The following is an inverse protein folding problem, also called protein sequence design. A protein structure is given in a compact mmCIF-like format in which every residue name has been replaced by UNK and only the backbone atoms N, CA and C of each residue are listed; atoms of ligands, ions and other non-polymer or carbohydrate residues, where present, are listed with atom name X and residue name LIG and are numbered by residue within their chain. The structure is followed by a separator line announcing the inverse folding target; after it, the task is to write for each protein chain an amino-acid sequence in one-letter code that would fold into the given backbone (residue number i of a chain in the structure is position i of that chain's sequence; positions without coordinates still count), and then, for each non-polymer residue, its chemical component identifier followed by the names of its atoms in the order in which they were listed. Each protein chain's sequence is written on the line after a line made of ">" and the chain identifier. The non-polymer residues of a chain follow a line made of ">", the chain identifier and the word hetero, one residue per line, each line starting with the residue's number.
data_IF_542269378338
#
_entry.id   IF_542269378338
#
_cell.length_a   1.000
_cell.length_b   1.000
_cell.length_c   1.000
_cell.angle_alpha   90.00
_cell.angle_beta   90.00
_cell.angle_gamma   90.00
#
_symmetry.space_group_name_H-M   'P 1'
#
loop_
_entity.id
_entity.type
_entity.pdbx_description
1 polymer ?
#
# COMPACT_ATOMS: atom_id res chain seq x y z
N UNK A 1 -0.61 14.20 12.11
CA UNK A 1 0.28 13.52 12.02
C UNK A 1 -0.79 12.34 11.82
N UNK A 2 -0.30 11.72 10.30
CA UNK A 2 -1.33 10.02 10.02
C UNK A 2 -0.89 9.31 11.07
N UNK A 3 -1.69 8.58 11.88
CA UNK A 3 -0.70 7.28 13.07
C UNK A 3 -0.59 6.12 11.94
N UNK A 4 -1.51 6.07 10.87
CA UNK A 4 -0.79 5.16 9.79
C UNK A 4 0.53 4.61 9.20
N UNK A 5 0.65 6.46 8.82
CA UNK A 5 1.78 6.19 8.15
C UNK A 5 3.29 5.86 9.04
N UNK A 6 3.92 4.52 8.19
CA UNK A 6 5.15 3.77 9.06
C UNK A 6 4.48 2.45 8.87
N UNK A 7 3.38 2.00 8.96
CA UNK A 7 2.69 0.56 9.56
C UNK A 7 3.33 -0.32 8.16
N UNK A 8 2.66 -1.69 8.56
CA UNK A 8 2.92 -2.25 7.14
C UNK A 8 2.14 -3.03 6.42
N UNK A 9 1.69 -2.42 5.34
CA UNK A 9 0.16 -2.97 4.53
C UNK A 9 0.79 -4.34 3.81
N UNK A 10 0.02 -5.03 3.44
CA UNK A 10 0.16 -6.39 2.77
C UNK A 10 -0.76 -6.28 1.33
N UNK A 11 -0.24 -6.31 0.68
CA UNK A 11 -1.09 -6.17 -1.09
C UNK A 11 -1.63 -7.06 -1.10
N UNK A 12 -2.84 -7.02 -1.95
CA UNK A 12 -3.78 -7.68 -2.26
C UNK A 12 -3.96 -8.26 -3.47
N UNK A 13 -2.98 -7.22 -4.65
CA UNK A 13 -2.91 -7.83 -5.46
C UNK A 13 -1.81 -7.52 -6.16
N UNK A 14 -1.43 -7.74 -7.67
CA UNK A 14 -0.35 -7.42 -8.27
C UNK A 14 -0.17 -5.85 -8.46
N UNK A 15 0.64 -5.17 -8.31
CA UNK A 15 0.63 -3.33 -8.39
C UNK A 15 1.74 -3.44 -9.09
N UNK A 16 1.48 -3.16 -10.49
CA UNK A 16 2.50 -1.93 -11.46
C UNK A 16 3.10 -0.65 -10.85
N UNK A 17 4.23 -0.41 -11.34
CA UNK A 17 4.51 1.26 -10.59
C UNK A 17 3.46 2.23 -10.65
N UNK A 18 3.00 2.96 -9.93
CA UNK A 18 2.04 3.70 -10.01
C UNK A 18 0.69 2.84 -9.85
N UNK A 19 0.41 1.88 -10.01
CA UNK A 19 -1.16 1.52 -10.37
C UNK A 19 -1.84 1.25 -9.00
N UNK A 20 -3.10 1.83 -8.84
CA UNK A 20 -4.17 1.51 -7.76
C UNK A 20 -4.45 0.25 -7.62
N UNK A 21 -4.93 -0.32 -6.36
CA UNK A 21 -5.76 -1.95 -6.17
C UNK A 21 -5.63 -1.69 -4.77
N UNK A 22 -5.81 -2.69 -3.71
CA UNK A 22 -5.80 -2.63 -2.42
C UNK A 22 -4.48 -3.41 -1.69
N UNK A 23 -5.27 -3.16 -0.82
CA UNK A 23 -4.19 -3.40 0.05
C UNK A 23 -4.57 -3.78 1.37
N UNK A 24 -4.27 -4.64 2.19
CA UNK A 24 -4.88 -5.08 3.76
C UNK A 24 -3.78 -4.17 4.80
N UNK A 25 -4.50 -3.87 5.67
CA UNK A 25 -4.22 -2.84 6.90
C UNK A 25 -5.26 -3.12 7.85
N UNK A 26 -4.23 -3.70 9.35
CA UNK A 26 -4.78 -3.66 10.57
C UNK A 26 -6.28 -5.21 10.38
N UNK A 27 -5.92 -6.02 9.36
CA UNK A 27 -7.24 -6.32 9.00
C UNK A 27 -8.30 -6.06 7.73
N UNK A 28 -8.20 -5.15 7.55
CA UNK A 28 -8.89 -4.42 6.66
C UNK A 28 -8.55 -3.96 5.07
N UNK A 29 -9.64 -4.25 4.56
CA UNK A 29 -9.02 -3.55 2.90
C UNK A 29 -9.11 -2.05 2.52
N UNK A 30 -7.88 -1.59 1.95
CA UNK A 30 -7.92 -0.24 1.62
C UNK A 30 -7.76 -0.13 0.12
N UNK A 31 -8.03 0.75 -0.03
CA UNK A 31 -7.24 1.19 -1.66
C UNK A 31 -5.91 1.67 -2.01
N UNK A 32 -5.30 1.11 -2.31
CA UNK A 32 -3.62 1.17 -2.03
C UNK A 32 -3.14 1.50 -3.85
N UNK A 33 -2.14 2.87 -3.87
CA UNK A 33 -1.06 3.02 -4.92
C UNK A 33 0.35 2.30 -4.52
N UNK A 34 0.91 1.99 -5.37
CA UNK A 34 2.17 1.78 -5.76
C UNK A 34 2.82 2.84 -6.20
N UNK A 35 3.60 3.31 -4.73
CA UNK A 35 4.32 4.42 -5.45
C UNK A 35 5.80 4.55 -5.04
N UNK A 36 6.00 2.99 -5.40
CA UNK A 36 7.75 3.26 -5.90
C UNK A 36 7.54 2.78 -7.57
N UNK A 37 9.00 2.85 -8.04
CA UNK A 37 9.00 2.48 -9.33
C UNK A 37 8.99 0.91 -9.88
N UNK A 38 9.20 -0.11 -8.73
CA UNK A 38 9.24 -1.00 -9.32
C UNK A 38 7.81 -1.85 -8.70
N UNK A 39 7.54 -3.15 -9.33
CA UNK A 39 6.18 -3.39 -9.24
C UNK A 39 6.12 -4.26 -7.91
N UNK A 40 4.59 -4.45 -7.07
CA UNK A 40 4.52 -5.34 -5.78
C UNK A 40 3.84 -5.95 -6.42
N UNK A 41 4.07 -7.10 -5.73
CA UNK A 41 3.15 -8.87 -5.93
C UNK A 41 2.35 -8.96 -4.79
N UNK A 42 1.36 -9.94 -5.30
CA UNK A 42 -0.01 -9.94 -3.93
C UNK A 42 1.07 -11.01 -2.86
N UNK A 43 0.10 -10.64 -1.71
CA UNK A 43 0.91 -11.00 -0.55
C UNK A 43 1.99 -10.20 -0.07
N UNK A 44 3.09 -9.18 -0.64
CA UNK A 44 3.88 -8.77 -0.34
C UNK A 44 3.66 -7.75 0.73
N UNK A 45 4.58 -7.94 1.42
CA UNK A 45 4.81 -6.34 2.76
C UNK A 45 5.16 -5.72 2.04
N UNK A 46 3.83 -4.05 2.62
CA UNK A 46 4.89 -2.99 1.78
C UNK A 46 4.71 -2.20 2.74
N UNK A 47 5.37 -1.14 3.63
CA UNK A 47 5.37 0.10 4.00
C UNK A 47 4.46 1.69 3.41
N UNK A 48 3.18 1.53 4.46
CA UNK A 48 2.42 2.74 4.33
C UNK A 48 3.69 4.30 4.05
N UNK A 49 3.48 4.62 2.58
CA UNK A 49 4.34 5.87 3.22
C UNK A 49 3.58 7.09 2.77
N UNK A 50 2.44 7.05 2.91
CA UNK A 50 1.46 8.17 3.05
C UNK A 50 -0.14 8.13 2.81
N UNK A 51 -0.78 8.63 3.55
CA UNK A 51 -1.97 8.57 3.30
C UNK A 51 -3.05 9.72 2.84
N UNK A 52 -3.76 9.63 1.99
CA UNK A 52 -4.82 10.58 1.23
C UNK A 52 -6.08 10.49 1.09
N UNK A 53 -6.82 10.87 2.07
CA UNK A 53 -8.28 10.54 2.15
C UNK A 53 -8.44 8.91 2.50
N UNK A 54 -8.79 8.17 1.48
CA UNK A 54 -8.87 6.48 1.72
C UNK A 54 -8.26 5.81 1.39
N UNK A 55 -6.77 6.46 0.48
CA UNK A 55 -6.06 5.57 -0.19
C UNK A 55 -4.76 5.90 0.34
N UNK A 56 -3.90 4.62 0.44
CA UNK A 56 -2.68 4.56 0.96
C UNK A 56 -1.85 5.08 0.08
N UNK A 57 -0.49 4.93 -0.14
CA UNK A 57 0.37 4.86 -0.74
C UNK A 57 1.61 4.62 -0.18
N UNK A 58 1.54 2.95 -0.75
CA UNK A 58 2.41 2.24 -0.31
C UNK A 58 4.03 1.68 -1.14
N UNK A 59 4.80 1.21 -0.59
CA UNK A 59 6.31 0.97 -1.62
C UNK A 59 6.74 -0.09 -0.73
N UNK A 60 7.66 -1.14 -1.33
CA UNK A 60 8.05 -2.26 -1.03
C UNK A 60 8.44 -2.00 0.28
N UNK A 61 9.10 -3.29 1.26
CA UNK A 61 9.49 -2.90 2.45
C UNK A 61 10.50 -3.41 2.63
#
# INVERSE_FOLDING_TARGET
>A
MDPIVGETAVSLGDLSPQAVGKAELRGTPWEARNAASVAITAGQRCRVQRVEGLMLWIVPQ
#
